data_IF_990505475709
#
_entry.id   IF_990505475709
#
_cell.length_a   1.000
_cell.length_b   1.000
_cell.length_c   1.000
_cell.angle_alpha   90.00
_cell.angle_beta   90.00
_cell.angle_gamma   90.00
#
_symmetry.space_group_name_H-M   'P 1'
#
loop_
_entity.id
_entity.type
_entity.pdbx_description
1 polymer ?
#
# COMPACT_ATOMS: atom_id res chain seq x y z
N UNK A 1 -17.71 31.00 -22.04
CA UNK A 1 -17.48 29.80 -22.27
C UNK A 1 -18.82 28.92 -21.60
N UNK A 2 -19.52 28.45 -22.38
CA UNK A 2 -20.60 27.71 -22.03
C UNK A 2 -20.43 26.83 -20.83
N UNK A 3 -20.50 26.73 -19.77
CA UNK A 3 -20.60 25.85 -18.19
C UNK A 3 -21.47 24.90 -19.21
N UNK A 4 -20.69 23.53 -19.57
CA UNK A 4 -21.25 22.18 -19.92
C UNK A 4 -21.79 22.13 -18.45
N UNK A 5 -23.35 22.05 -18.21
CA UNK A 5 -23.87 21.89 -16.90
C UNK A 5 -24.06 20.70 -16.42
N UNK A 6 -22.80 20.18 -15.73
CA UNK A 6 -22.75 18.26 -15.20
C UNK A 6 -24.13 18.49 -14.39
N UNK A 7 -24.59 17.56 -15.32
CA UNK A 7 -26.29 16.99 -14.29
C UNK A 7 -25.47 15.77 -13.28
N UNK A 8 -26.27 16.59 -12.06
CA UNK A 8 -25.73 15.70 -10.93
C UNK A 8 -27.12 14.89 -10.22
N UNK A 9 -27.26 13.42 -9.97
CA UNK A 9 -28.26 13.43 -8.91
C UNK A 9 -28.56 12.80 -8.00
N UNK A 10 -29.70 13.03 -7.25
CA UNK A 10 -30.00 13.16 -5.81
C UNK A 10 -28.93 12.19 -4.83
N UNK A 11 -28.55 12.90 -3.83
CA UNK A 11 -27.96 12.09 -2.76
C UNK A 11 -28.36 11.09 -2.71
N UNK A 12 -29.90 10.98 -2.52
CA UNK A 12 -31.09 10.29 -1.78
C UNK A 12 -30.66 8.50 -2.72
N UNK A 13 -30.46 8.44 -3.86
CA UNK A 13 -30.25 7.50 -4.75
C UNK A 13 -28.86 6.80 -4.17
N UNK A 14 -27.76 7.72 -3.83
CA UNK A 14 -26.62 7.04 -3.46
C UNK A 14 -26.88 6.51 -2.06
N UNK A 15 -27.56 6.98 -1.36
CA UNK A 15 -27.73 6.56 0.25
C UNK A 15 -28.64 5.40 0.15
N UNK A 16 -29.53 5.39 -1.25
CA UNK A 16 -30.13 3.61 -1.17
C UNK A 16 -29.22 2.76 -1.40
N UNK A 17 -28.08 2.68 -2.53
CA UNK A 17 -27.59 2.13 -3.26
C UNK A 17 -26.32 1.71 -1.86
N UNK A 18 -25.80 2.93 -0.80
CA UNK A 18 -25.20 2.60 0.14
C UNK A 18 -26.16 1.75 1.34
N UNK A 19 -27.24 1.35 0.86
CA UNK A 19 -27.88 0.82 2.39
C UNK A 19 -27.42 1.35 3.70
N UNK A 20 -27.32 3.00 3.96
CA UNK A 20 -26.89 3.80 4.66
C UNK A 20 -27.76 5.00 4.58
N UNK A 21 -28.55 5.48 5.89
CA UNK A 21 -29.00 6.90 5.81
C UNK A 21 -28.01 7.88 6.30
N UNK A 22 -27.32 9.16 5.70
CA UNK A 22 -27.01 9.87 6.24
C UNK A 22 -27.59 11.05 7.51
N UNK A 23 -27.09 10.70 8.71
CA UNK A 23 -27.92 11.94 9.45
C UNK A 23 -27.95 13.18 9.20
N UNK A 24 -26.30 13.27 8.73
CA UNK A 24 -26.06 14.94 8.76
C UNK A 24 -25.50 14.66 7.14
N UNK A 25 -26.44 15.73 6.19
CA UNK A 25 -26.64 15.24 4.80
C UNK A 25 -25.14 16.48 4.24
N UNK A 26 -24.66 17.16 4.82
CA UNK A 26 -23.39 17.85 4.47
C UNK A 26 -22.62 17.20 4.37
N UNK A 27 -21.74 16.11 5.26
CA UNK A 27 -21.11 15.32 5.71
C UNK A 27 -20.97 14.68 4.45
N UNK A 28 -22.32 13.77 3.96
CA UNK A 28 -22.52 13.15 2.61
C UNK A 28 -21.73 14.07 1.25
N UNK A 29 -22.19 15.29 1.61
CA UNK A 29 -22.63 16.40 0.48
C UNK A 29 -20.80 17.07 0.10
N UNK A 30 -19.96 16.61 1.47
CA UNK A 30 -18.74 17.26 1.49
C UNK A 30 -17.77 16.49 1.10
N UNK A 31 -18.43 14.51 1.27
CA UNK A 31 -17.74 13.61 0.29
C UNK A 31 -17.66 13.31 -1.03
N UNK A 32 -18.85 13.88 -1.55
CA UNK A 32 -18.86 14.23 -3.14
C UNK A 32 -18.35 15.38 -3.48
N UNK A 33 -17.33 16.56 -3.30
CA UNK A 33 -17.44 17.86 -3.54
C UNK A 33 -15.53 17.46 -3.19
N UNK A 34 -15.51 17.62 -5.11
CA UNK A 34 -13.96 17.72 -5.33
C UNK A 34 -13.60 18.95 -5.00
N UNK A 35 -12.28 19.05 -4.51
CA UNK A 35 -11.53 20.38 -4.69
C UNK A 35 -11.94 21.33 -6.10
N UNK A 36 -11.79 21.00 -7.01
CA UNK A 36 -12.08 21.44 -8.23
C UNK A 36 -13.66 22.20 -8.62
N UNK A 37 -14.45 21.83 -7.44
CA UNK A 37 -15.76 22.35 -7.79
C UNK A 37 -15.37 23.39 -6.57
N UNK A 38 -14.62 23.64 -5.81
CA UNK A 38 -14.29 24.59 -4.56
C UNK A 38 -13.69 26.17 -5.68
N UNK A 39 -12.79 25.84 -5.94
CA UNK A 39 -11.81 26.83 -7.06
C UNK A 39 -12.76 27.18 -8.39
N UNK A 40 -13.92 26.78 -8.39
CA UNK A 40 -14.77 27.20 -9.36
C UNK A 40 -15.99 27.75 -8.73
N UNK A 41 -15.95 28.30 -7.44
CA UNK A 41 -17.37 28.63 -6.79
C UNK A 41 -18.46 27.77 -6.93
N UNK A 42 -18.59 26.39 -7.44
CA UNK A 42 -19.82 25.67 -7.82
C UNK A 42 -21.09 25.76 -7.19
N UNK A 43 -21.98 26.46 -7.21
CA UNK A 43 -23.19 26.60 -6.24
C UNK A 43 -23.46 25.71 -5.36
N UNK A 44 -23.25 24.18 -5.81
CA UNK A 44 -23.69 23.31 -5.70
C UNK A 44 -22.47 22.57 -4.29
N UNK A 45 -21.27 22.81 -4.19
CA UNK A 45 -20.12 22.45 -3.74
C UNK A 45 -20.43 22.69 -2.05
N UNK A 46 -19.98 21.86 -1.29
CA UNK A 46 -20.15 21.72 0.25
C UNK A 46 -18.83 23.16 0.55
N UNK A 47 -18.76 23.53 1.90
CA UNK A 47 -17.83 24.31 2.10
C UNK A 47 -16.40 24.06 1.93
N UNK A 48 -15.94 22.47 2.19
CA UNK A 48 -15.14 21.78 2.50
C UNK A 48 -14.78 20.48 1.18
N UNK A 49 -13.41 20.44 0.65
CA UNK A 49 -13.52 19.53 -0.09
C UNK A 49 -14.08 17.61 0.42
N UNK A 50 -13.87 16.60 -0.14
CA UNK A 50 -13.62 15.39 0.22
C UNK A 50 -12.15 14.80 0.94
N UNK A 51 -11.14 15.83 0.47
CA UNK A 51 -9.85 15.14 1.24
C UNK A 51 -9.44 14.50 2.43
N UNK A 52 -10.46 15.54 3.69
CA UNK A 52 -10.12 14.70 5.11
C UNK A 52 -10.72 14.02 5.50
N UNK A 53 -12.40 13.79 4.54
CA UNK A 53 -12.67 12.78 5.01
C UNK A 53 -12.41 11.60 4.07
N UNK A 54 -11.46 11.51 3.03
CA UNK A 54 -11.02 10.65 2.14
C UNK A 54 -9.86 9.78 3.10
N UNK A 55 -8.77 10.87 3.80
CA UNK A 55 -8.48 10.61 4.60
C UNK A 55 -8.56 9.48 5.73
N UNK A 56 -9.88 9.82 6.30
CA UNK A 56 -10.56 9.28 7.36
C UNK A 56 -11.07 7.60 6.54
N UNK A 57 -11.14 7.65 5.54
CA UNK A 57 -12.08 6.64 4.40
C UNK A 57 -10.96 5.72 4.68
N UNK A 58 -9.60 5.98 4.02
CA UNK A 58 -8.70 5.46 3.84
C UNK A 58 -8.24 4.49 5.21
N UNK A 59 -7.94 5.22 6.27
CA UNK A 59 -7.63 4.48 7.72
C UNK A 59 -8.73 3.52 8.27
N UNK A 60 -9.91 3.84 7.67
CA UNK A 60 -11.00 2.94 8.29
C UNK A 60 -10.98 1.31 7.34
N UNK A 61 -10.17 1.87 6.02
CA UNK A 61 -10.70 0.69 4.93
C UNK A 61 -9.26 -0.26 5.35
N UNK A 62 -8.35 0.26 5.54
CA UNK A 62 -7.04 -0.33 6.08
C UNK A 62 -7.49 -0.88 7.33
N UNK A 63 -8.08 -0.49 8.19
CA UNK A 63 -8.62 -0.88 9.51
C UNK A 63 -9.57 -2.69 8.93
N UNK A 64 -10.06 -2.26 8.11
CA UNK A 64 -11.30 -3.02 7.68
C UNK A 64 -10.41 -4.39 6.97
N UNK A 65 -9.51 -4.25 6.26
CA UNK A 65 -8.91 -4.93 5.59
C UNK A 65 -7.73 -6.20 7.03
N UNK A 66 -7.17 -4.83 7.58
CA UNK A 66 -6.51 -6.08 8.43
C UNK A 66 -6.81 -6.54 8.99
N UNK A 67 -8.02 -5.91 9.79
CA UNK A 67 -8.84 -7.19 10.33
C UNK A 67 -9.50 -8.12 9.88
N UNK A 68 -9.90 -8.15 8.66
CA UNK A 68 -10.18 -9.22 7.76
C UNK A 68 -9.22 -10.16 7.60
N UNK A 69 -8.02 -9.86 7.45
CA UNK A 69 -6.78 -10.72 7.43
C UNK A 69 -6.14 -11.41 8.86
N UNK A 70 -6.70 -10.78 9.83
CA UNK A 70 -5.85 -11.45 11.41
C UNK A 70 -7.17 -12.37 11.75
N UNK A 71 -8.65 -12.09 11.43
CA UNK A 71 -9.62 -12.78 12.02
C UNK A 71 -9.98 -13.62 11.04
N UNK A 72 -9.26 -13.63 9.52
CA UNK A 72 -10.38 -14.34 9.20
C UNK A 72 -9.28 -15.32 7.98
N UNK A 73 -7.81 -14.97 7.76
CA UNK A 73 -7.01 -15.30 7.18
C UNK A 73 -6.07 -16.15 7.90
N UNK A 74 -6.58 -17.29 7.65
CA UNK A 74 -6.15 -18.80 8.29
C UNK A 74 -4.17 -18.56 8.05
N UNK A 75 -3.82 -18.32 9.44
CA UNK A 75 -2.20 -18.43 10.18
C UNK A 75 -1.23 -18.49 9.48
N UNK A 76 -1.62 -18.29 8.10
CA UNK A 76 -0.51 -18.80 7.06
C UNK A 76 0.05 -17.15 6.60
N UNK A 77 -1.10 -16.14 6.42
CA UNK A 77 -0.88 -15.28 5.14
C UNK A 77 0.18 -14.06 5.55
N UNK A 78 -0.12 -14.07 6.66
CA UNK A 78 0.70 -12.78 7.63
C UNK A 78 1.16 -12.95 8.80
N UNK A 79 2.55 -12.90 8.51
CA UNK A 79 3.75 -13.32 10.13
C UNK A 79 4.57 -11.76 10.35
N UNK A 80 4.32 -10.54 10.05
CA UNK A 80 5.08 -9.18 10.11
C UNK A 80 3.83 -8.28 9.99
N UNK A 81 4.07 -6.96 10.50
CA UNK A 81 3.34 -5.76 10.25
C UNK A 81 3.81 -5.11 8.47
N UNK A 82 4.78 -5.25 7.99
CA UNK A 82 5.33 -5.20 6.94
C UNK A 82 4.18 -6.16 5.52
N UNK A 83 4.10 -7.36 5.77
CA UNK A 83 3.22 -8.30 5.09
C UNK A 83 1.85 -7.81 5.17
N UNK A 84 1.00 -7.50 6.19
CA UNK A 84 -0.22 -6.50 6.66
C UNK A 84 -0.08 -5.48 5.70
N UNK A 85 0.87 -4.29 6.12
CA UNK A 85 0.66 -3.08 4.82
C UNK A 85 0.98 -3.62 3.49
N UNK A 86 2.08 -4.54 3.07
CA UNK A 86 2.09 -4.91 1.90
C UNK A 86 0.39 -5.62 0.96
N UNK A 87 -0.02 -6.17 2.04
CA UNK A 87 -1.69 -7.20 2.19
C UNK A 87 -2.56 -5.71 1.83
N UNK A 88 -2.63 -4.86 2.41
CA UNK A 88 -3.36 -4.00 2.64
C UNK A 88 -3.65 -2.97 1.14
N UNK A 89 -2.52 -2.82 0.73
CA UNK A 89 -1.97 -1.88 -0.33
C UNK A 89 -2.61 -2.66 -1.88
N UNK A 90 -2.43 -3.87 -1.44
CA UNK A 90 -2.53 -5.20 -2.79
C UNK A 90 -3.97 -5.62 -2.86
N UNK A 91 -4.69 -5.43 -1.79
CA UNK A 91 -6.22 -5.57 -2.14
C UNK A 91 -7.54 -4.15 -2.43
N UNK A 92 -6.09 -3.29 -1.67
CA UNK A 92 -6.84 -1.81 -2.49
C UNK A 92 -6.60 -0.93 -3.71
N UNK A 93 -6.12 -1.65 -4.02
CA UNK A 93 -5.55 -0.71 -5.27
C UNK A 93 -6.92 0.38 -5.74
N UNK A 94 -6.04 2.02 -5.54
CA UNK A 94 -6.93 2.85 -6.13
C UNK A 94 -8.22 2.51 -7.82
N UNK A 95 -7.51 1.84 -8.07
CA UNK A 95 -8.03 1.48 -9.68
C UNK A 95 -9.42 0.28 -9.01
N UNK A 96 -9.25 -0.34 -8.13
CA UNK A 96 -10.36 -1.44 -7.71
C UNK A 96 -11.36 -0.42 -7.25
N UNK A 97 -10.91 0.39 -6.03
CA UNK A 97 -12.03 1.39 -5.41
C UNK A 97 -12.47 2.32 -6.27
N UNK A 98 -11.82 2.40 -7.89
CA UNK A 98 -12.31 3.45 -8.88
C UNK A 98 -13.44 2.76 -9.62
N UNK A 99 -13.17 1.55 -9.64
CA UNK A 99 -14.00 0.18 -10.40
C UNK A 99 -15.20 0.19 -9.71
N UNK A 100 -15.16 0.29 -8.12
CA UNK A 100 -16.29 0.04 -7.42
C UNK A 100 -17.07 1.16 -7.45
N UNK A 101 -16.42 2.26 -7.34
CA UNK A 101 -17.60 3.59 -7.70
C UNK A 101 -17.47 3.87 -8.47
N UNK A 102 -17.15 3.66 -9.78
CA UNK A 102 -17.82 3.91 -11.39
C UNK A 102 -19.00 2.67 -11.54
N UNK A 103 -18.79 0.90 -11.06
CA UNK A 103 -19.89 0.34 -11.01
C UNK A 103 -20.98 -0.30 -10.89
N UNK A 104 -20.68 0.27 -9.28
CA UNK A 104 -21.98 0.05 -8.33
C UNK A 104 -22.31 1.18 -7.65
N UNK A 105 -21.88 2.19 -7.56
CA UNK A 105 -22.31 3.76 -7.21
C UNK A 105 -22.40 4.80 -8.23
N UNK A 106 -22.19 4.69 -9.28
CA UNK A 106 -22.12 5.23 -10.21
C UNK A 106 -22.23 7.03 -10.58
N UNK A 107 -20.66 6.71 -9.12
CA UNK A 107 -20.22 8.18 -8.90
C UNK A 107 -20.22 9.14 -9.77
N UNK A 108 -19.45 9.21 -11.16
CA UNK A 108 -19.60 10.10 -12.04
C UNK A 108 -21.17 11.05 -12.29
N UNK A 109 -22.11 10.57 -11.60
CA UNK A 109 -23.79 11.39 -11.81
C UNK A 109 -23.19 12.17 -10.34
N UNK A 110 -22.34 12.12 -9.53
CA UNK A 110 -22.86 12.57 -7.99
C UNK A 110 -21.65 12.93 -7.61
N UNK A 111 -20.66 12.76 -7.94
CA UNK A 111 -19.17 13.99 -7.69
C UNK A 111 -19.49 15.04 -8.07
N UNK A 112 -19.66 16.23 -7.64
CA UNK A 112 -19.83 17.83 -7.39
C UNK A 112 -18.10 18.26 -7.68
N UNK A 113 -17.74 18.56 -9.16
CA UNK A 113 -16.44 18.83 -9.49
C UNK A 113 -17.01 20.09 -10.55
N UNK A 114 -15.33 20.47 -11.27
CA UNK A 114 -15.04 21.62 -11.81
C UNK A 114 -15.79 21.54 -13.22
N UNK A 115 -15.61 22.06 -14.26
CA UNK A 115 -16.26 22.37 -15.61
C UNK A 115 -15.36 21.71 -16.16
N UNK A 116 -14.07 21.67 -16.23
CA UNK A 116 -12.85 21.33 -16.78
C UNK A 116 -13.08 19.54 -16.04
N UNK A 117 -13.76 19.31 -15.49
CA UNK A 117 -13.51 18.05 -14.99
C UNK A 117 -14.83 16.96 -15.84
N UNK A 118 -14.70 17.16 -17.13
CA UNK A 118 -16.57 16.22 -17.36
C UNK A 118 -16.61 15.09 -17.41
N UNK A 119 -15.41 14.26 -17.23
CA UNK A 119 -15.84 13.10 -16.91
C UNK A 119 -14.21 12.94 -15.33
N UNK A 120 -15.36 12.37 -14.10
CA UNK A 120 -13.88 11.77 -13.30
C UNK A 120 -12.49 11.15 -13.49
N UNK A 121 -11.83 11.70 -13.21
CA UNK A 121 -10.88 10.74 -13.12
C UNK A 121 -10.42 9.32 -12.36
N UNK A 122 -9.54 8.36 -12.75
CA UNK A 122 -9.76 7.45 -11.41
C UNK A 122 -9.37 7.69 -9.93
N UNK A 123 -8.39 8.27 -9.92
CA UNK A 123 -8.42 9.35 -8.59
C UNK A 123 -9.19 10.08 -8.02
N UNK A 124 -10.07 10.39 -8.94
CA UNK A 124 -11.23 11.19 -7.95
C UNK A 124 -12.64 10.29 -8.06
N UNK A 125 -12.66 9.23 -8.32
CA UNK A 125 -13.73 8.31 -8.15
C UNK A 125 -12.99 7.44 -6.69
N UNK A 126 -11.81 7.11 -6.92
CA UNK A 126 -10.73 6.30 -5.71
C UNK A 126 -11.32 7.14 -4.50
N UNK A 127 -10.69 8.50 -4.40
CA UNK A 127 -11.00 9.60 -3.56
C UNK A 127 -12.25 9.59 -2.80
N UNK A 128 -13.21 9.93 -3.46
CA UNK A 128 -14.50 10.24 -3.59
C UNK A 128 -14.99 8.68 -2.50
N UNK A 129 -14.83 7.71 -3.33
CA UNK A 129 -15.25 6.41 -2.44
C UNK A 129 -14.73 6.29 -0.98
N UNK A 130 -13.39 6.28 -1.04
CA UNK A 130 -12.24 6.74 0.48
C UNK A 130 -13.07 7.75 1.23
N UNK A 131 -13.50 9.11 0.81
CA UNK A 131 -14.73 9.89 1.21
C UNK A 131 -15.80 9.42 1.81
N UNK A 132 -16.62 8.73 0.84
CA UNK A 132 -18.15 8.53 1.39
C UNK A 132 -17.91 7.36 2.76
N UNK A 133 -16.59 6.49 2.80
CA UNK A 133 -16.68 5.61 3.81
C UNK A 133 -15.99 6.46 4.82
N UNK A 134 -15.09 7.45 5.01
CA UNK A 134 -14.98 8.36 6.08
C UNK A 134 -16.03 9.11 6.49
N UNK A 135 -17.06 9.63 5.37
CA UNK A 135 -18.00 10.54 6.14
C UNK A 135 -19.12 9.37 6.75
N UNK A 136 -19.28 7.94 6.25
CA UNK A 136 -20.35 7.00 6.94
C UNK A 136 -19.77 7.15 8.37
N UNK A 137 -18.47 6.97 8.48
CA UNK A 137 -17.42 6.18 9.77
C UNK A 137 -17.87 7.55 10.50
N UNK A 138 -17.83 8.86 10.80
CA UNK A 138 -18.01 9.92 10.94
C UNK A 138 -19.51 10.13 11.65
N UNK A 139 -20.32 9.18 10.73
CA UNK A 139 -21.69 9.91 10.73
C UNK A 139 -22.44 8.74 11.89
N UNK A 140 -21.62 7.44 11.79
CA UNK A 140 -22.69 6.61 12.76
C UNK A 140 -21.88 6.68 13.80
N UNK A 141 -21.02 6.95 14.05
CA UNK A 141 -20.65 7.19 15.58
C UNK A 141 -19.69 5.91 15.83
N UNK A 142 -18.96 6.32 17.23
CA UNK A 142 -17.92 5.17 17.07
C UNK A 142 -18.48 3.65 17.23
N UNK A 143 -19.66 3.75 18.51
CA UNK A 143 -20.14 2.16 18.67
C UNK A 143 -20.72 1.47 17.57
N UNK A 144 -20.88 2.07 16.19
CA UNK A 144 -21.43 1.65 15.10
C UNK A 144 -20.37 1.10 14.01
N UNK A 145 -19.31 0.42 14.40
CA UNK A 145 -18.74 -0.25 13.59
C UNK A 145 -18.57 -1.26 12.61
N UNK A 146 -19.47 -2.09 13.06
CA UNK A 146 -20.87 -2.82 12.25
C UNK A 146 -21.11 -2.29 10.92
N UNK A 147 -21.35 -0.57 11.26
CA UNK A 147 -22.51 -0.61 9.91
C UNK A 147 -21.51 -0.47 8.92
N UNK A 148 -20.07 0.43 8.98
CA UNK A 148 -19.12 0.72 8.28
C UNK A 148 -18.59 -0.50 7.47
N UNK A 149 -18.90 -2.30 8.56
CA UNK A 149 -18.06 -3.27 7.76
C UNK A 149 -19.34 -3.89 7.16
N UNK A 150 -20.74 -3.69 7.18
CA UNK A 150 -21.68 -4.42 6.59
C UNK A 150 -21.67 -3.55 4.90
N UNK A 151 -21.64 -1.79 5.44
CA UNK A 151 -21.22 -1.29 3.63
C UNK A 151 -20.29 -1.51 3.18
N UNK A 152 -18.94 -2.03 3.71
CA UNK A 152 -17.97 -2.36 3.00
C UNK A 152 -17.91 -3.57 2.32
N UNK A 153 -18.48 -4.66 2.86
CA UNK A 153 -18.52 -5.81 2.46
C UNK A 153 -19.76 -6.24 1.24
N UNK A 154 -20.95 -5.15 1.59
CA UNK A 154 -21.78 -5.09 0.51
C UNK A 154 -21.00 -4.76 -0.91
N UNK A 155 -20.45 -3.16 -0.80
CA UNK A 155 -19.73 -2.63 -1.89
C UNK A 155 -18.61 -3.72 -2.63
N UNK A 156 -18.06 -4.56 -1.69
CA UNK A 156 -16.69 -5.08 -1.64
C UNK A 156 -16.88 -6.84 -2.41
N UNK A 157 -18.54 -7.00 -1.96
CA UNK A 157 -18.91 -8.73 -2.20
C UNK A 157 -18.25 -9.39 -3.36
N UNK A 158 -18.54 -8.81 -4.66
CA UNK A 158 -18.06 -9.80 -5.58
C UNK A 158 -16.69 -10.02 -6.01
N UNK A 159 -15.66 -8.81 -5.51
CA UNK A 159 -14.51 -8.05 -5.29
C UNK A 159 -13.87 -9.21 -4.22
N UNK A 160 -14.80 -9.31 -2.89
CA UNK A 160 -13.93 -9.59 -1.70
C UNK A 160 -13.26 -10.97 -2.06
N UNK A 161 -14.22 -12.12 -2.66
CA UNK A 161 -13.60 -13.23 -3.03
C UNK A 161 -11.83 -12.99 -4.07
N UNK A 162 -12.20 -11.83 -4.91
CA UNK A 162 -11.27 -11.67 -5.68
C UNK A 162 -10.26 -11.29 -5.70
N UNK A 163 -10.27 -10.03 -4.48
CA UNK A 163 -9.11 -9.70 -3.96
C UNK A 163 -8.60 -10.75 -2.54
N UNK A 164 -9.06 -11.50 -2.43
CA UNK A 164 -8.67 -12.71 -1.75
C UNK A 164 -7.99 -13.92 -2.57
N UNK A 165 -7.66 -13.51 -3.69
CA UNK A 165 -7.41 -14.82 -4.51
C UNK A 165 -5.83 -14.24 -4.22
N UNK A 166 -5.25 -15.99 -3.41
CA UNK A 166 -4.80 -16.04 -2.78
C UNK A 166 -3.07 -14.97 -3.56
N UNK A 167 -2.57 -14.41 -2.11
CA UNK A 167 -0.97 -13.85 -2.04
C UNK A 167 -0.10 -15.47 -2.42
N UNK A 168 -0.72 -16.91 -2.40
CA UNK A 168 0.29 -17.87 -3.00
C UNK A 168 0.55 -17.42 -4.41
N UNK A 169 -0.05 -16.74 -5.21
CA UNK A 169 0.47 -16.72 -6.68
C UNK A 169 2.20 -15.67 -6.38
N UNK A 170 1.64 -14.91 -5.49
CA UNK A 170 3.15 -14.28 -5.25
C UNK A 170 3.85 -14.88 -4.66
N UNK A 171 4.16 -16.04 -2.91
CA UNK A 171 4.60 -16.54 -2.48
C UNK A 171 5.22 -17.71 -3.02
N UNK A 172 4.95 -18.40 -4.10
CA UNK A 172 4.58 -19.86 -4.38
C UNK A 172 6.08 -19.29 -6.04
N UNK A 173 5.59 -17.70 -6.18
CA UNK A 173 6.81 -17.45 -6.88
C UNK A 173 8.31 -17.02 -6.44
N UNK A 174 8.37 -16.73 -5.08
CA UNK A 174 9.48 -16.17 -4.26
C UNK A 174 10.04 -17.43 -3.24
N UNK A 175 9.65 -17.90 -3.49
CA UNK A 175 9.72 -19.46 -2.36
C UNK A 175 10.70 -20.73 -3.37
N UNK A 176 10.70 -20.80 -4.73
CA UNK A 176 10.91 -21.81 -5.42
C UNK A 176 12.28 -21.55 -5.78
N UNK A 177 13.12 -20.48 -5.97
CA UNK A 177 14.25 -20.25 -6.65
C UNK A 177 15.25 -19.23 -5.54
N UNK A 178 16.02 -19.86 -5.10
CA UNK A 178 17.28 -19.21 -3.95
C UNK A 178 17.60 -18.18 -4.43
N UNK A 179 17.98 -16.82 -4.20
CA UNK A 179 18.80 -16.13 -4.38
C UNK A 179 19.10 -15.48 -5.57
N UNK A 180 17.80 -14.32 -5.94
CA UNK A 180 18.00 -13.02 -6.07
C UNK A 180 17.14 -11.94 -5.98
N UNK A 181 17.15 -11.17 -5.34
CA UNK A 181 16.02 -10.16 -5.07
C UNK A 181 15.78 -8.90 -5.92
N UNK A 182 15.09 -9.40 -7.35
CA UNK A 182 14.70 -8.57 -8.42
C UNK A 182 13.21 -8.17 -7.90
N UNK A 183 13.22 -6.46 -7.84
CA UNK A 183 11.74 -6.14 -7.32
C UNK A 183 10.98 -6.10 -8.94
N UNK A 184 10.23 -6.68 -8.78
CA UNK A 184 9.19 -7.49 -10.09
C UNK A 184 8.08 -6.54 -9.79
N UNK A 185 8.49 -4.90 -10.44
CA UNK A 185 7.50 -3.86 -10.77
C UNK A 185 5.91 -4.68 -11.55
N UNK A 186 4.88 -4.36 -10.66
CA UNK A 186 3.68 -5.28 -10.83
C UNK A 186 2.76 -4.37 -11.92
N UNK A 187 3.53 -3.01 -12.15
CA UNK A 187 2.96 -2.61 -13.28
C UNK A 187 3.08 -3.35 -14.70
N UNK A 188 4.52 -3.74 -14.63
CA UNK A 188 4.59 -4.69 -16.06
C UNK A 188 4.08 -5.83 -16.17
N UNK A 189 3.63 -6.44 -15.24
CA UNK A 189 2.71 -7.67 -15.19
C UNK A 189 1.62 -7.31 -15.79
N UNK A 190 0.88 -6.50 -15.37
CA UNK A 190 -0.70 -6.38 -15.80
C UNK A 190 -0.76 -5.88 -17.61
N UNK A 191 0.77 -5.24 -17.79
CA UNK A 191 0.62 -4.38 -19.41
C UNK A 191 0.81 -5.87 -20.42
N UNK A 192 1.94 -6.82 -20.21
CA UNK A 192 2.05 -8.03 -20.87
C UNK A 192 0.91 -9.38 -20.88
N UNK A 193 -0.13 -9.27 -19.98
CA UNK A 193 -1.37 -9.90 -20.39
C UNK A 193 -2.25 -9.60 -21.48
N UNK A 194 -2.71 -8.19 -21.75
CA UNK A 194 -3.51 -7.50 -22.29
C UNK A 194 -3.01 -7.81 -23.56
N UNK A 195 -1.54 -7.57 -24.23
CA UNK A 195 -1.15 -7.65 -25.38
C UNK A 195 -0.76 -9.36 -26.21
N UNK A 196 -0.98 -10.65 -25.33
CA UNK A 196 -0.74 -11.79 -25.95
C UNK A 196 -1.53 -12.20 -26.56
N UNK A 197 -1.66 -12.59 -27.79
CA UNK A 197 -2.58 -13.66 -28.49
C UNK A 197 -2.05 -14.98 -28.42
N UNK A 198 -2.62 -16.54 -28.14
CA UNK A 198 -2.42 -17.35 -28.34
C UNK A 198 -1.17 -17.85 -29.04
N UNK A 199 -0.02 -17.88 -29.13
CA UNK A 199 1.04 -18.37 -30.55
C UNK A 199 1.38 -19.51 -29.86
N UNK A 200 1.28 -20.55 -29.91
CA UNK A 200 1.77 -22.16 -30.28
C UNK A 200 2.76 -22.24 -31.05
N UNK A 201 4.20 -22.05 -29.81
CA UNK A 201 5.24 -22.05 -31.01
C UNK A 201 6.22 -22.28 -29.62
N UNK A 202 6.67 -23.76 -29.66
CA UNK A 202 7.82 -24.83 -29.06
C UNK A 202 8.98 -23.68 -29.56
N UNK A 203 9.04 -22.97 -27.79
CA UNK A 203 10.13 -22.39 -27.57
C UNK A 203 11.57 -23.04 -27.01
N UNK A 204 12.13 -23.59 -28.26
CA UNK A 204 13.76 -24.07 -28.02
C UNK A 204 14.47 -22.81 -27.06
N UNK A 205 14.97 -23.39 -26.06
CA UNK A 205 15.74 -22.45 -25.05
C UNK A 205 16.99 -22.61 -25.57
N UNK A 206 17.82 -22.21 -25.52
CA UNK A 206 19.07 -22.20 -25.70
C UNK A 206 19.68 -21.31 -24.44
N UNK A 207 20.40 -22.45 -23.47
CA UNK A 207 21.98 -21.98 -23.10
C UNK A 207 22.84 -21.15 -23.66
N UNK A 208 22.59 -19.74 -22.57
CA UNK A 208 23.71 -19.04 -22.93
C UNK A 208 23.82 -17.91 -21.41
N UNK A 209 24.70 -19.48 -20.73
CA UNK A 209 25.45 -19.54 -19.28
C UNK A 209 26.83 -18.60 -19.39
N UNK A 210 26.77 -17.25 -19.45
CA UNK A 210 27.94 -16.59 -19.42
C UNK A 210 28.73 -16.59 -18.48
N UNK A 211 29.64 -17.00 -18.00
CA UNK A 211 30.26 -17.43 -16.79
C UNK A 211 31.01 -16.35 -15.91
N UNK A 212 30.84 -15.65 -14.49
CA UNK A 212 30.79 -15.03 -13.85
C UNK A 212 32.56 -15.30 -13.75
N UNK A 213 33.61 -13.88 -13.60
CA UNK A 213 34.77 -14.06 -14.00
C UNK A 213 35.61 -14.26 -12.74
N UNK A 214 36.45 -14.54 -12.69
CA UNK A 214 37.51 -14.93 -11.57
C UNK A 214 37.92 -14.02 -10.72
N UNK A 215 37.54 -12.43 -11.29
CA UNK A 215 38.08 -11.49 -10.61
C UNK A 215 37.28 -11.02 -9.17
N UNK A 216 36.15 -11.42 -9.45
CA UNK A 216 34.68 -11.31 -8.01
C UNK A 216 34.98 -12.21 -7.24
N UNK A 217 35.52 -13.03 -7.40
CA UNK A 217 36.10 -14.05 -6.18
C UNK A 217 37.56 -13.75 -5.13
N UNK A 218 38.24 -13.17 -5.99
CA UNK A 218 39.96 -12.65 -5.23
C UNK A 218 39.46 -11.25 -4.74
N UNK A 219 38.38 -10.23 -5.06
CA UNK A 219 37.81 -8.95 -4.64
C UNK A 219 37.53 -9.85 -2.83
N UNK A 220 36.45 -10.43 -2.81
CA UNK A 220 35.67 -10.69 -1.48
C UNK A 220 36.91 -11.30 -0.97
N UNK A 221 37.98 -12.54 -1.53
CA UNK A 221 39.29 -12.76 -0.10
C UNK A 221 40.00 -11.39 0.48
N UNK A 222 40.13 -10.29 -0.64
CA UNK A 222 40.78 -9.75 0.09
C UNK A 222 40.11 -8.68 1.06
N UNK A 223 38.91 -8.09 0.82
CA UNK A 223 38.30 -7.84 1.77
C UNK A 223 38.07 -8.94 3.70
N UNK A 224 38.28 -9.81 3.00
CA UNK A 224 38.44 -10.84 4.43
C UNK A 224 39.29 -10.59 5.25
N UNK A 225 40.82 -10.48 4.77
CA UNK A 225 42.05 -10.38 4.74
C UNK A 225 42.36 -9.26 5.58
N UNK A 226 41.59 -7.60 4.98
CA UNK A 226 41.70 -6.59 6.00
C UNK A 226 40.73 -6.19 7.01
N UNK A 227 39.73 -7.23 6.80
CA UNK A 227 39.10 -7.77 8.45
C UNK A 227 39.74 -8.59 9.34
N UNK A 228 40.70 -9.66 8.73
CA UNK A 228 41.24 -10.06 9.91
C UNK A 228 42.01 -9.39 10.35
N UNK A 229 43.10 -8.18 9.31
CA UNK A 229 44.26 -8.01 10.07
C UNK A 229 44.00 -6.72 10.78
N UNK A 230 43.15 -6.49 10.58
CA UNK A 230 41.93 -5.09 11.59
C UNK A 230 41.76 -5.46 13.51
N UNK A 231 41.97 -6.64 12.81
CA UNK A 231 40.96 -7.42 14.29
C UNK A 231 42.76 -7.81 15.14
N UNK A 232 43.30 -7.82 14.36
CA UNK A 232 45.01 -8.63 15.08
C UNK A 232 45.69 -7.36 15.61
N UNK A 233 45.28 -6.26 14.80
CA UNK A 233 46.06 -4.75 15.52
C UNK A 233 45.51 -4.54 16.69
N UNK A 234 44.00 -4.56 16.51
CA UNK A 234 43.23 -4.15 17.79
C UNK A 234 44.03 -5.03 18.89
N UNK A 235 44.13 -6.24 19.15
CA UNK A 235 44.38 -7.09 19.96
C UNK A 235 45.36 -7.41 20.30
N UNK A 236 46.26 -6.70 19.46
CA UNK A 236 47.74 -6.43 20.13
C UNK A 236 48.16 -5.03 20.74
N UNK A 237 47.20 -4.29 20.50
CA UNK A 237 47.08 -2.69 21.38
C UNK A 237 46.68 -2.98 22.77
N UNK A 238 45.35 -4.23 22.75
CA UNK A 238 45.11 -4.52 24.16
C UNK A 238 45.92 -5.14 24.88
N UNK A 239 46.73 -6.04 24.14
CA UNK A 239 47.57 -6.79 24.96
C UNK A 239 48.70 -5.71 25.37
N UNK A 240 49.55 -4.90 24.59
CA UNK A 240 50.47 -3.84 25.26
C UNK A 240 49.83 -2.79 26.07
N UNK A 241 48.51 -2.76 26.31
CA UNK A 241 48.23 -1.72 27.07
C UNK A 241 48.07 -2.15 28.71
N UNK A 242 47.71 -4.19 28.34
CA UNK A 242 47.61 -4.74 30.03
C UNK A 242 49.08 -5.03 29.83
N UNK A 243 50.14 -5.07 29.06
CA UNK A 243 51.69 -5.32 29.92
C UNK A 243 52.02 -4.00 30.22
N UNK A 244 51.42 -2.54 29.93
CA UNK A 244 52.14 -1.80 30.49
C UNK A 244 51.29 -1.33 31.70
N UNK A 245 50.04 -1.92 31.84
CA UNK A 245 49.37 -1.25 33.49
C UNK A 245 50.15 -2.48 34.24
N UNK A 246 50.45 -3.64 33.80
CA UNK A 246 51.34 -4.75 35.17
C UNK A 246 52.45 -3.92 35.22
N UNK A 247 53.28 -3.45 33.86
CA UNK A 247 54.41 -2.74 34.20
C UNK A 247 54.42 -1.28 35.41
N UNK A 248 53.44 -0.81 35.11
CA UNK A 248 53.45 0.69 36.55
C UNK A 248 52.77 -0.15 37.30
N UNK A 249 51.92 -1.16 37.90
CA UNK A 249 51.93 -1.47 39.17
C UNK A 249 53.43 -2.36 39.70
N UNK A 250 54.21 -2.95 38.96
CA UNK A 250 55.58 -3.31 39.75
C UNK A 250 56.59 -2.23 39.88
N UNK A 251 56.44 -0.93 38.93
CA UNK A 251 57.17 0.20 39.44
C UNK A 251 56.59 0.75 40.84
N UNK A 252 55.30 0.83 40.95
CA UNK A 252 54.51 1.25 42.23
C UNK A 252 54.89 0.39 43.64
N UNK A 253 54.89 -0.95 43.29
CA UNK A 253 55.42 -1.69 44.50
C UNK A 253 57.02 -1.76 44.78
N UNK A 254 57.52 -0.93 44.03
CA UNK A 254 59.32 -0.99 44.42
C UNK A 254 59.66 -0.13 45.41
N UNK A 255 59.37 0.40 46.54
CA UNK A 255 59.91 1.25 47.74
C UNK A 255 59.69 0.76 48.70
N UNK A 256 60.27 -0.05 49.25
CA UNK A 256 60.65 -0.74 50.19
C UNK A 256 62.04 -2.28 50.90
N UNK A 257 63.43 -0.97 50.99
CA UNK A 257 64.48 -1.53 51.77
C UNK A 257 65.28 -0.47 52.16
#
# INVERSE_FOLDING_TARGET
MSSKNIYLKPMSDLEHVLGYRFKNKDILKQSLTHASALHENHPKASYRDQSSLAFVGDAVLKYAVARYLLLNGRDQVVKNSAELHKGTQTIIPNAILAKIAHEKLHLEEHIIRGNAHVAPSEKMHADCMEAILGAIALDCGVDQQKVIFDVIEKLCSDRYQTLLKPIETIRLKSACDEEEEDYINVSRYVFLRDQARPLSQKLIVTDNSHKRTHWQKLGQVILWLFAICGFLTILWLIANFIIFQLSVDVENQGWEF
#
